data_IF_908420383055
#
_entry.id   IF_908420383055
#
_cell.length_a   1.000
_cell.length_b   1.000
_cell.length_c   1.000
_cell.angle_alpha   90.00
_cell.angle_beta   90.00
_cell.angle_gamma   90.00
#
_symmetry.space_group_name_H-M   'P 1'
#
loop_
_entity.id
_entity.type
_entity.pdbx_description
1 polymer ?
#
# COMPACT_ATOMS: atom_id res chain seq x y z
N UNK A 1 6.90 -53.06 5.20
CA UNK A 1 5.83 -51.98 4.94
C UNK A 1 6.22 -51.08 5.24
N UNK A 2 6.31 -50.08 4.43
CA UNK A 2 7.50 -48.66 4.50
C UNK A 2 6.32 -48.24 4.70
N UNK A 3 6.62 -46.94 5.55
CA UNK A 3 5.34 -46.03 6.00
C UNK A 3 5.98 -44.90 5.92
N UNK A 4 5.62 -43.86 4.55
CA UNK A 4 5.98 -42.85 4.55
C UNK A 4 5.80 -41.29 5.25
N UNK A 5 6.19 -40.55 5.79
CA UNK A 5 6.01 -39.64 6.92
C UNK A 5 6.83 -38.08 5.47
N UNK A 6 5.05 -37.85 4.62
CA UNK A 6 5.52 -36.79 4.46
C UNK A 6 5.83 -35.66 5.19
N UNK A 7 6.71 -34.80 5.74
CA UNK A 7 7.19 -33.49 6.19
C UNK A 7 6.36 -32.43 5.40
N UNK A 8 5.36 -32.12 5.42
CA UNK A 8 4.47 -30.92 4.61
C UNK A 8 5.40 -29.57 5.17
N UNK A 9 6.11 -28.97 4.34
CA UNK A 9 6.51 -27.92 4.33
C UNK A 9 5.64 -26.87 3.78
N UNK A 10 4.45 -26.24 4.75
CA UNK A 10 3.83 -25.50 4.33
C UNK A 10 4.00 -24.30 3.57
N UNK A 11 5.26 -24.39 2.10
CA UNK A 11 5.49 -23.24 1.62
C UNK A 11 4.23 -22.30 1.66
N UNK A 12 4.35 -21.36 1.94
CA UNK A 12 3.40 -20.37 1.79
C UNK A 12 2.81 -19.68 0.34
N UNK A 13 2.03 -20.64 -0.25
CA UNK A 13 2.06 -19.43 -1.43
C UNK A 13 1.85 -18.07 -1.34
N UNK A 14 2.57 -17.16 -2.04
CA UNK A 14 2.27 -15.73 -2.12
C UNK A 14 1.03 -15.85 -2.81
N UNK A 15 0.23 -15.52 -1.50
CA UNK A 15 -1.01 -14.80 -1.94
C UNK A 15 -1.05 -13.39 -2.67
N UNK A 16 -1.21 -13.25 -3.75
CA UNK A 16 -1.43 -11.84 -4.16
C UNK A 16 0.08 -11.08 -4.20
N UNK A 17 0.80 -11.67 -4.74
CA UNK A 17 1.50 -9.97 -5.52
C UNK A 17 0.78 -8.89 -5.98
N UNK A 18 0.86 -8.06 -5.15
CA UNK A 18 0.39 -6.68 -5.94
C UNK A 18 0.74 -6.29 -6.89
N UNK A 19 0.08 -5.38 -8.14
CA UNK A 19 0.23 -5.10 -9.31
C UNK A 19 1.25 -3.75 -9.30
N UNK A 20 2.23 -4.02 -9.81
CA UNK A 20 3.01 -2.57 -9.42
C UNK A 20 2.93 -2.26 -11.29
N UNK A 21 2.42 -1.27 -11.20
CA UNK A 21 2.37 -0.81 -12.70
C UNK A 21 3.22 1.02 -13.20
N UNK A 22 4.19 1.01 -14.36
CA UNK A 22 4.80 2.35 -14.45
C UNK A 22 3.20 3.49 -14.77
N UNK A 23 3.71 4.47 -14.98
CA UNK A 23 2.72 5.91 -15.13
C UNK A 23 2.16 5.80 -16.32
N UNK A 24 2.58 4.91 -17.75
CA UNK A 24 1.85 4.76 -18.99
C UNK A 24 1.36 3.54 -19.26
N UNK A 25 1.07 3.10 -18.08
CA UNK A 25 0.16 1.16 -18.56
C UNK A 25 -1.43 1.56 -18.71
N UNK A 26 -1.30 1.07 -19.43
CA UNK A 26 -2.62 0.77 -19.69
C UNK A 26 -3.97 0.03 -18.66
N UNK A 27 -3.47 -0.37 -17.86
CA UNK A 27 -4.17 -1.29 -16.69
C UNK A 27 -5.00 -0.52 -15.65
N UNK A 28 -6.13 -1.36 -16.39
CA UNK A 28 -7.95 -1.17 -15.63
C UNK A 28 -7.71 -1.18 -14.04
N UNK A 29 -6.71 -2.41 -13.62
CA UNK A 29 -7.53 -2.94 -11.92
C UNK A 29 -6.57 -2.12 -10.90
N UNK A 30 -6.94 -2.57 -10.23
CA UNK A 30 -6.38 -1.90 -9.15
C UNK A 30 -4.81 -2.33 -8.86
N UNK A 31 -4.03 -0.99 -9.05
CA UNK A 31 -2.37 -1.52 -9.53
C UNK A 31 -1.73 0.18 -8.38
N UNK A 32 -0.12 -0.58 -7.64
CA UNK A 32 0.81 0.55 -7.18
C UNK A 32 1.34 1.46 -8.58
N UNK A 33 1.05 2.37 -8.36
CA UNK A 33 2.19 3.71 -9.40
C UNK A 33 3.16 4.43 -8.69
N UNK A 34 4.20 4.40 -9.33
CA UNK A 34 5.15 4.82 -8.68
C UNK A 34 5.12 6.80 -8.42
N UNK A 35 5.38 7.43 -7.13
CA UNK A 35 5.44 8.91 -6.73
C UNK A 35 6.38 9.25 -6.11
N UNK A 36 6.88 10.07 -6.53
CA UNK A 36 8.43 10.67 -5.94
C UNK A 36 7.74 11.98 -4.99
N UNK A 37 7.67 11.90 -3.56
CA UNK A 37 7.45 13.14 -2.97
C UNK A 37 8.73 13.76 -2.79
N UNK A 38 8.87 15.27 -2.71
CA UNK A 38 9.83 16.14 -2.98
C UNK A 38 9.79 17.22 -2.07
N UNK A 39 9.77 17.30 -0.69
CA UNK A 39 9.83 18.23 0.72
C UNK A 39 10.04 19.36 -0.06
N UNK A 40 11.55 19.77 -0.68
CA UNK A 40 12.06 20.93 -1.37
C UNK A 40 11.16 21.55 -2.31
N UNK A 41 10.35 20.99 -3.56
CA UNK A 41 9.42 21.50 -4.10
C UNK A 41 8.26 21.86 -3.45
N UNK A 42 7.81 21.34 -2.52
CA UNK A 42 6.95 21.94 -1.66
C UNK A 42 6.96 22.98 -0.50
N UNK A 43 8.77 23.65 -0.51
CA UNK A 43 9.02 24.58 0.35
C UNK A 43 8.64 24.39 1.56
N UNK A 44 8.69 23.31 2.16
CA UNK A 44 9.33 22.14 3.33
C UNK A 44 10.49 22.48 4.23
N UNK A 45 11.02 23.50 3.93
CA UNK A 45 12.45 24.07 4.55
C UNK A 45 12.83 23.26 5.94
N UNK A 46 11.47 23.07 6.89
CA UNK A 46 11.80 22.14 8.22
C UNK A 46 12.04 20.61 7.78
N UNK A 47 12.14 20.17 7.04
CA UNK A 47 12.80 18.96 6.80
C UNK A 47 14.37 18.89 6.17
N UNK A 48 14.85 18.11 7.03
CA UNK A 48 16.68 18.14 7.01
C UNK A 48 16.85 17.17 5.97
N UNK A 49 16.45 15.74 6.26
CA UNK A 49 16.24 14.99 5.44
C UNK A 49 15.01 13.57 5.70
N UNK A 50 14.55 13.06 4.54
CA UNK A 50 15.12 12.78 3.05
C UNK A 50 14.51 13.97 2.74
N UNK A 51 15.09 14.54 1.72
CA UNK A 51 14.63 15.86 0.97
C UNK A 51 13.63 15.34 -0.07
N UNK A 52 13.87 13.84 -0.75
CA UNK A 52 12.73 13.14 -1.71
C UNK A 52 12.89 11.85 -1.36
N UNK A 53 11.43 11.40 -1.87
CA UNK A 53 11.10 9.66 -1.08
C UNK A 53 10.32 9.03 -2.51
N UNK A 54 10.15 7.75 -2.56
CA UNK A 54 9.08 7.43 -2.78
C UNK A 54 8.14 6.79 -2.25
N UNK A 55 6.97 7.34 -2.58
CA UNK A 55 5.35 7.27 -1.59
C UNK A 55 4.97 6.19 -2.50
N UNK A 56 4.62 6.22 -4.11
CA UNK A 56 3.67 5.46 -4.24
C UNK A 56 2.29 5.88 -4.05
N UNK A 57 1.18 5.22 -5.13
CA UNK A 57 -0.01 5.53 -4.75
C UNK A 57 -0.57 4.14 -5.13
N UNK A 58 -2.02 4.38 -5.15
CA UNK A 58 -2.92 2.75 -5.15
C UNK A 58 -3.77 4.03 -6.45
N UNK A 59 -3.88 3.11 -7.80
CA UNK A 59 -5.37 3.41 -8.63
C UNK A 59 -5.41 2.54 -9.43
N UNK A 60 -6.74 2.44 -9.97
CA UNK A 60 -7.23 1.13 -10.51
C UNK A 60 -9.03 1.34 -9.87
N UNK A 61 -9.92 0.14 -10.95
CA UNK A 61 -10.67 -0.54 -10.72
C UNK A 61 -11.25 -1.50 -9.77
N UNK A 62 -11.60 -1.80 -8.53
CA UNK A 62 -11.77 -3.53 -8.11
C UNK A 62 -12.81 -3.48 -8.85
N UNK A 63 -12.85 -4.49 -9.66
CA UNK A 63 -14.09 -5.84 -9.82
C UNK A 63 -14.36 -6.46 -8.84
N UNK A 64 -15.64 -6.71 -8.38
CA UNK A 64 -16.31 -7.37 -7.37
C UNK A 64 -15.57 -8.98 -7.37
N UNK A 65 -15.20 -9.33 -8.38
CA UNK A 65 -14.82 -11.05 -8.55
C UNK A 65 -12.89 -11.23 -7.83
N UNK A 66 -12.57 -9.88 -8.47
CA UNK A 66 -11.02 -10.20 -8.36
C UNK A 66 -10.01 -9.73 -7.15
N UNK A 67 -10.44 -9.50 -6.34
CA UNK A 67 -9.50 -9.07 -4.90
C UNK A 67 -10.43 -8.59 -3.57
N UNK A 68 -10.95 -9.36 -3.06
CA UNK A 68 -11.87 -9.85 -1.77
C UNK A 68 -10.79 -10.48 -0.60
N UNK A 69 -9.60 -9.80 0.27
CA UNK A 69 -8.97 -10.25 0.74
C UNK A 69 -9.56 -10.47 2.05
N UNK A 70 -10.93 -9.33 2.33
CA UNK A 70 -11.97 -10.03 3.42
C UNK A 70 -13.28 -10.04 3.05
N UNK A 71 -13.78 -11.02 3.89
CA UNK A 71 -15.80 -11.48 3.49
C UNK A 71 -16.51 -10.60 3.56
N UNK A 72 -15.89 -9.27 5.19
CA UNK A 72 -17.18 -8.18 4.77
C UNK A 72 -16.88 -7.92 3.94
N UNK A 73 -16.58 -6.72 3.01
CA UNK A 73 -16.82 -6.76 1.67
C UNK A 73 -17.78 -7.07 1.20
N UNK A 74 -17.85 -7.91 0.66
CA UNK A 74 -19.04 -8.84 -0.08
C UNK A 74 -20.34 -8.63 0.45
N UNK A 75 -20.14 -8.95 2.41
CA UNK A 75 -21.73 -8.64 2.94
C UNK A 75 -22.28 -7.64 2.69
N UNK A 76 -21.50 -6.39 2.87
CA UNK A 76 -22.21 -5.27 2.88
C UNK A 76 -22.51 -4.74 1.46
N UNK A 77 -22.02 -5.21 0.32
CA UNK A 77 -22.57 -5.31 -1.04
C UNK A 77 -23.97 -5.35 -0.62
N UNK A 78 -24.03 -6.77 -0.56
CA UNK A 78 -25.06 -7.71 -1.05
C UNK A 78 -26.22 -7.43 0.01
N UNK A 79 -25.90 -6.80 1.50
CA UNK A 79 -27.26 -5.70 2.30
C UNK A 79 -27.13 -4.97 1.48
N UNK A 80 -26.52 -3.95 0.96
CA UNK A 80 -26.70 -2.63 0.64
C UNK A 80 -25.95 -2.15 -0.66
N UNK A 81 -27.09 -3.00 -1.77
CA UNK A 81 -26.34 -2.56 -2.99
C UNK A 81 -26.85 -1.43 -3.64
N UNK A 82 -27.62 -0.14 -3.37
CA UNK A 82 -28.01 0.85 -3.83
C UNK A 82 -27.52 2.02 -3.18
N UNK A 83 -26.72 1.19 -2.29
CA UNK A 83 -25.75 2.36 -0.31
C UNK A 83 -24.16 2.12 -0.75
N UNK A 84 -23.61 1.01 -1.05
CA UNK A 84 -22.56 0.59 -0.89
C UNK A 84 -21.81 0.63 -2.58
N UNK A 85 -20.98 1.79 -2.52
CA UNK A 85 -19.97 2.33 -3.95
C UNK A 85 -19.19 1.22 -4.40
N UNK A 86 -19.36 -0.42 -3.86
CA UNK A 86 -18.38 -0.93 -4.30
C UNK A 86 -17.19 -1.28 -3.61
N UNK A 87 -15.96 -2.44 -3.88
CA UNK A 87 -14.75 -1.85 -3.32
C UNK A 87 -13.91 -1.28 -3.77
N UNK A 88 -13.38 -0.42 -3.30
CA UNK A 88 -12.14 0.87 -3.54
C UNK A 88 -10.23 0.42 -3.80
N UNK A 89 -10.12 0.82 -4.47
CA UNK A 89 -8.49 0.49 -4.32
C UNK A 89 -7.78 1.64 -3.48
N UNK A 90 -6.95 0.78 -2.52
CA UNK A 90 -6.59 1.35 -1.48
C UNK A 90 -5.53 0.63 -1.07
N UNK A 91 -4.78 0.80 -0.14
CA UNK A 91 -3.02 0.62 0.21
C UNK A 91 -3.03 -1.16 1.87
N UNK A 92 -2.94 -1.65 1.13
CA UNK A 92 -3.05 -2.80 1.50
C UNK A 92 -1.85 -3.14 2.81
N UNK A 93 -0.56 -2.80 2.56
CA UNK A 93 0.66 -2.60 3.40
C UNK A 93 1.29 -1.28 3.45
N UNK A 94 1.88 -1.15 3.99
CA UNK A 94 2.55 0.42 4.26
C UNK A 94 4.09 0.25 5.33
N UNK A 95 4.83 0.90 4.73
CA UNK A 95 6.10 1.15 5.17
C UNK A 95 6.74 2.37 6.04
N UNK A 96 7.01 2.71 6.69
CA UNK A 96 7.24 3.97 7.40
C UNK A 96 8.60 4.15 6.99
N UNK A 97 9.06 5.80 7.27
CA UNK A 97 10.32 6.15 6.70
C UNK A 97 11.13 6.85 8.07
N UNK A 98 12.02 6.66 7.73
CA UNK A 98 13.05 7.51 8.78
C UNK A 98 13.07 9.54 8.45
N UNK A 99 12.93 10.00 9.45
CA UNK A 99 12.54 11.71 9.29
C UNK A 99 13.92 12.03 9.96
N UNK A 100 14.55 12.95 9.51
CA UNK A 100 14.88 14.19 10.56
C UNK A 100 14.67 15.66 10.24
N UNK A 101 13.99 16.45 11.04
CA UNK A 101 12.69 17.44 11.04
C UNK A 101 13.26 18.51 12.07
N UNK A 102 12.93 19.83 12.18
CA UNK A 102 12.73 20.72 12.70
C UNK A 102 11.02 20.52 13.25
N UNK A 103 11.03 20.81 14.41
CA UNK A 103 9.64 20.69 15.34
C UNK A 103 9.22 22.24 15.92
N UNK A 104 7.99 22.61 16.20
CA UNK A 104 7.62 23.54 16.44
C UNK A 104 8.38 24.86 17.46
N UNK A 105 9.21 23.75 18.19
CA UNK A 105 10.51 24.58 19.11
C UNK A 105 11.52 24.80 18.43
N UNK A 106 12.11 24.56 17.23
CA UNK A 106 13.19 24.31 16.50
C UNK A 106 14.33 23.80 16.89
N UNK A 107 13.94 22.36 17.64
CA UNK A 107 14.36 21.65 17.70
C UNK A 107 14.50 20.56 16.99
N UNK A 108 15.68 19.58 16.78
CA UNK A 108 16.43 18.44 15.10
C UNK A 108 15.45 17.33 16.21
N UNK A 109 14.88 17.05 15.27
CA UNK A 109 14.18 15.64 15.37
C UNK A 109 14.79 14.37 14.84
N UNK A 110 15.03 13.48 14.90
CA UNK A 110 15.24 12.38 14.39
C UNK A 110 13.90 11.08 15.05
N UNK A 111 13.29 10.73 14.23
CA UNK A 111 11.80 9.84 13.98
C UNK A 111 11.73 9.38 13.37
N UNK A 112 10.50 7.99 13.14
CA UNK A 112 10.28 7.11 12.30
C UNK A 112 9.36 7.37 12.32
N UNK A 113 8.42 7.35 11.07
CA UNK A 113 6.81 8.17 10.11
C UNK A 113 6.62 6.95 10.11
N UNK A 114 5.41 6.13 10.48
CA UNK A 114 4.83 4.81 9.83
C UNK A 114 3.85 5.85 8.78
N UNK A 115 3.45 4.56 7.68
CA UNK A 115 1.96 4.65 6.67
C UNK A 115 2.55 5.67 5.82
N UNK A 116 3.90 5.99 5.43
CA UNK A 116 4.63 6.75 4.64
C UNK A 116 4.97 6.31 2.85
N UNK A 117 5.17 4.71 2.78
CA UNK A 117 5.20 4.40 1.43
C UNK A 117 4.37 3.37 1.47
N UNK A 118 3.96 3.38 -0.06
CA UNK A 118 2.81 2.13 0.06
C UNK A 118 3.40 1.43 -0.54
N UNK A 119 4.03 0.04 -0.18
CA UNK A 119 4.13 -0.85 -0.33
C UNK A 119 3.31 -1.97 -1.37
N UNK A 120 2.16 -2.08 -1.29
CA UNK A 120 0.86 -3.13 -1.97
C UNK A 120 -0.01 -2.23 -1.58
N UNK A 121 -0.58 -2.34 -2.84
CA UNK A 121 -2.35 -2.33 -2.95
C UNK A 121 -2.68 -3.53 -3.27
#
# INVERSE_FOLDING_TARGET
FMELRVLENNKRSRRNLGLDCDEHSTESRCCRYPLTVDFEAFGWDWIIAPKRYKANYCSGQCEYMFMQKYPHTHLVQQANPRGSAGPCCTPTKMSPINMLYFNDKQQIIYGKIPGMVVDRC
#
